data_IF_127686023891
#
_entry.id   IF_127686023891
#
_cell.length_a   1.000
_cell.length_b   1.000
_cell.length_c   1.000
_cell.angle_alpha   90.00
_cell.angle_beta   90.00
_cell.angle_gamma   90.00
#
_symmetry.space_group_name_H-M   'P 1'
#
loop_
_entity.id
_entity.type
_entity.pdbx_description
1 polymer ?
#
# COMPACT_ATOMS: atom_id res chain seq x y z
N UNK A 1 12.93 25.49 -16.04
CA UNK A 1 12.79 25.82 -17.15
C UNK A 1 14.04 27.26 -17.31
N UNK A 2 15.29 26.64 -17.90
CA UNK A 2 16.44 27.04 -17.97
C UNK A 2 16.14 28.66 -18.78
N UNK A 3 16.32 29.74 -18.40
CA UNK A 3 15.97 31.35 -19.38
C UNK A 3 17.04 31.28 -20.42
N UNK A 4 16.55 31.45 -21.52
CA UNK A 4 17.49 31.95 -23.03
C UNK A 4 18.89 32.60 -22.57
N UNK A 5 19.64 31.88 -23.02
CA UNK A 5 21.11 32.42 -22.94
C UNK A 5 20.90 34.06 -23.30
N UNK A 6 20.15 34.58 -23.94
CA UNK A 6 20.05 36.48 -24.10
C UNK A 6 19.06 36.59 -23.38
N UNK A 7 18.80 36.10 -22.36
CA UNK A 7 17.16 36.94 -21.82
C UNK A 7 17.33 38.80 -21.12
N UNK A 8 18.56 38.23 -20.35
CA UNK A 8 19.66 39.74 -19.83
C UNK A 8 19.55 41.00 -20.79
N UNK A 9 20.00 40.61 -22.45
CA UNK A 9 20.10 40.71 -23.80
C UNK A 9 18.85 41.83 -24.01
N UNK A 10 17.76 40.74 -24.03
CA UNK A 10 16.60 41.16 -24.55
C UNK A 10 15.38 42.03 -23.26
N UNK A 11 15.89 41.76 -22.22
CA UNK A 11 15.41 42.86 -21.05
C UNK A 11 16.10 44.62 -21.06
N UNK A 12 17.02 44.54 -21.65
CA UNK A 12 17.90 46.35 -22.63
C UNK A 12 17.09 47.10 -23.11
N UNK A 13 16.75 48.09 -22.83
CA UNK A 13 16.76 49.16 -23.82
C UNK A 13 16.84 48.80 -25.03
N UNK A 14 16.05 49.19 -26.28
CA UNK A 14 15.98 48.88 -27.71
C UNK A 14 17.68 49.68 -28.50
N UNK A 15 17.53 51.28 -28.09
CA UNK A 15 18.77 51.96 -27.90
C UNK A 15 19.99 51.44 -27.68
N UNK A 16 20.06 50.26 -27.04
CA UNK A 16 21.55 49.99 -26.57
C UNK A 16 21.59 48.64 -27.54
N UNK A 17 20.91 47.49 -27.70
CA UNK A 17 20.36 46.87 -28.48
C UNK A 17 20.80 46.95 -29.99
N UNK A 18 20.72 48.21 -30.44
CA UNK A 18 20.75 48.59 -31.72
C UNK A 18 22.23 48.79 -32.02
N UNK A 19 22.90 49.36 -30.93
CA UNK A 19 24.36 49.98 -31.17
C UNK A 19 25.68 49.06 -30.96
N UNK A 20 25.29 47.62 -30.53
CA UNK A 20 26.30 46.66 -29.76
C UNK A 20 26.53 46.09 -30.92
N UNK A 21 25.54 45.84 -32.45
CA UNK A 21 25.82 45.26 -33.30
C UNK A 21 27.19 45.97 -33.95
N UNK A 22 26.99 47.32 -34.24
CA UNK A 22 28.28 48.38 -34.66
C UNK A 22 29.56 48.33 -33.56
N UNK A 23 29.78 46.97 -32.73
CA UNK A 23 31.55 46.97 -32.11
C UNK A 23 31.22 45.48 -32.14
N UNK A 24 30.77 44.61 -32.42
CA UNK A 24 30.79 43.07 -33.03
C UNK A 24 29.74 42.50 -31.52
N UNK A 25 28.97 43.03 -31.04
CA UNK A 25 28.07 42.58 -30.09
C UNK A 25 28.98 42.28 -28.85
N UNK A 26 30.03 43.09 -28.15
CA UNK A 26 30.52 42.81 -27.11
C UNK A 26 29.44 42.76 -25.64
N UNK A 27 28.94 43.66 -25.52
CA UNK A 27 28.20 43.65 -24.89
C UNK A 27 26.86 42.40 -24.67
N UNK A 28 26.62 41.96 -25.60
CA UNK A 28 25.66 40.72 -25.76
C UNK A 28 26.63 39.66 -25.01
N UNK A 29 27.80 39.81 -25.27
CA UNK A 29 28.95 38.56 -25.45
C UNK A 29 29.46 38.40 -23.38
N UNK A 30 29.45 39.60 -23.21
CA UNK A 30 29.10 40.09 -21.64
C UNK A 30 27.76 39.76 -20.83
N UNK A 31 27.07 39.88 -21.26
CA UNK A 31 25.46 39.71 -20.65
C UNK A 31 25.02 38.18 -20.71
N UNK A 32 25.72 37.33 -21.76
CA UNK A 32 25.49 36.12 -21.82
C UNK A 32 26.00 35.41 -20.86
N UNK A 33 27.57 35.81 -20.22
CA UNK A 33 28.43 35.57 -19.02
C UNK A 33 27.75 35.41 -17.98
N UNK A 34 26.76 36.93 -17.60
CA UNK A 34 26.67 37.46 -16.53
C UNK A 34 25.08 36.25 -16.33
N UNK A 35 24.30 36.04 -17.58
CA UNK A 35 23.04 35.62 -17.76
C UNK A 35 23.45 33.90 -17.23
N UNK A 36 24.09 33.20 -17.64
CA UNK A 36 24.74 32.04 -17.29
C UNK A 36 24.99 31.98 -15.61
N UNK A 37 25.56 32.58 -15.03
CA UNK A 37 25.81 32.85 -13.54
C UNK A 37 24.45 33.22 -12.92
N UNK A 38 23.48 34.06 -13.46
CA UNK A 38 22.68 34.38 -13.14
C UNK A 38 21.53 33.30 -12.95
N UNK A 39 21.41 32.31 -13.94
CA UNK A 39 20.53 31.51 -14.09
C UNK A 39 21.36 29.98 -13.02
N UNK A 40 22.24 29.87 -12.59
CA UNK A 40 22.80 29.13 -12.07
C UNK A 40 22.70 29.50 -10.37
N UNK A 41 22.82 31.03 -9.88
CA UNK A 41 22.11 31.76 -8.69
C UNK A 41 20.88 31.15 -8.86
N UNK A 42 20.09 31.79 -9.47
CA UNK A 42 18.31 31.19 -9.85
C UNK A 42 17.64 30.03 -9.35
N UNK A 43 18.41 28.93 -9.51
CA UNK A 43 18.47 27.24 -9.78
C UNK A 43 19.06 27.15 -8.20
N UNK A 44 19.81 28.35 -7.66
CA UNK A 44 20.12 27.41 -6.36
C UNK A 44 18.97 28.15 -5.54
N UNK A 45 18.62 29.10 -5.70
CA UNK A 45 17.49 29.58 -4.78
C UNK A 45 16.13 29.09 -5.02
N UNK A 46 16.06 28.12 -6.00
CA UNK A 46 14.71 27.35 -6.07
C UNK A 46 15.08 26.23 -5.93
N UNK A 47 16.53 25.52 -5.89
CA UNK A 47 16.33 24.51 -4.82
C UNK A 47 16.73 24.37 -3.33
N UNK A 48 17.24 25.80 -2.85
CA UNK A 48 17.19 26.34 -1.35
C UNK A 48 15.49 26.30 -1.20
N UNK A 49 14.58 26.71 -1.94
CA UNK A 49 13.35 26.56 -1.94
C UNK A 49 12.80 25.31 -1.37
N UNK A 50 13.01 24.14 -2.86
CA UNK A 50 12.65 23.18 -2.58
C UNK A 50 13.39 22.26 -1.34
N UNK A 51 14.19 22.66 -0.76
CA UNK A 51 15.24 22.23 0.70
C UNK A 51 14.31 22.23 1.81
N UNK A 52 12.68 22.88 1.40
CA UNK A 52 12.02 23.25 2.83
C UNK A 52 10.63 22.34 2.92
N UNK A 53 10.65 21.67 1.70
CA UNK A 53 9.74 20.07 1.26
C UNK A 53 10.23 18.91 1.41
N UNK A 54 9.75 18.04 2.02
CA UNK A 54 10.39 16.25 2.25
C UNK A 54 10.14 15.75 1.01
N UNK A 55 9.51 16.01 -0.23
CA UNK A 55 9.04 15.29 -1.27
C UNK A 55 10.34 15.88 -2.28
N UNK A 56 10.56 17.21 -2.28
CA UNK A 56 11.37 17.79 -3.65
C UNK A 56 12.95 17.94 -3.11
N UNK A 57 13.03 18.00 -1.54
CA UNK A 57 14.58 18.02 -0.63
C UNK A 57 15.80 17.91 -1.21
N UNK A 58 17.19 17.93 -1.08
CA UNK A 58 18.44 17.63 -1.56
C UNK A 58 18.37 16.33 -0.55
N UNK A 59 19.00 15.21 -0.36
CA UNK A 59 18.92 13.94 0.46
C UNK A 59 19.74 14.34 1.72
N UNK A 60 20.38 15.61 1.66
CA UNK A 60 21.31 15.91 2.98
C UNK A 60 20.40 16.68 3.79
N UNK A 61 19.30 17.16 3.72
CA UNK A 61 18.75 18.04 4.27
C UNK A 61 17.69 17.35 4.90
N UNK A 62 17.35 16.06 4.20
CA UNK A 62 16.13 15.25 4.87
C UNK A 62 16.33 15.02 6.41
N UNK A 63 17.93 15.07 7.04
CA UNK A 63 17.72 14.34 8.72
C UNK A 63 17.26 15.98 9.18
N UNK A 64 17.65 17.20 9.15
CA UNK A 64 17.30 18.41 9.43
C UNK A 64 16.12 18.45 9.69
N UNK A 65 15.42 18.37 8.67
CA UNK A 65 13.61 18.35 8.54
C UNK A 65 13.04 16.88 9.55
N UNK A 66 13.72 15.71 9.55
CA UNK A 66 13.20 15.13 10.21
C UNK A 66 13.83 15.15 12.01
N UNK A 67 14.99 16.07 12.68
CA UNK A 67 15.01 16.83 13.15
C UNK A 67 13.89 17.38 13.99
N UNK A 68 13.52 18.67 12.58
CA UNK A 68 12.19 19.72 12.87
C UNK A 68 11.02 18.95 13.65
N UNK A 69 10.99 18.16 12.71
CA UNK A 69 9.48 17.29 13.20
C UNK A 69 9.81 16.23 14.33
N UNK A 70 11.13 15.87 14.70
CA UNK A 70 11.37 15.40 15.85
C UNK A 70 11.17 13.55 15.59
N UNK A 71 11.61 13.39 14.33
CA UNK A 71 11.39 11.74 13.59
C UNK A 71 12.73 11.41 13.72
N UNK A 72 12.68 10.36 14.83
CA UNK A 72 13.80 9.13 14.68
C UNK A 72 13.16 7.91 13.62
N UNK A 73 14.05 7.82 12.73
CA UNK A 73 14.03 7.03 11.58
C UNK A 73 13.96 5.80 12.68
N UNK A 74 12.14 4.90 12.02
CA UNK A 74 11.69 3.82 12.14
C UNK A 74 12.53 2.62 11.68
N UNK A 75 13.28 2.94 10.38
CA UNK A 75 14.29 1.92 9.83
C UNK A 75 15.20 2.64 9.33
N UNK A 76 16.42 2.60 9.42
CA UNK A 76 17.65 2.93 8.81
C UNK A 76 18.19 2.35 8.00
N UNK A 77 17.90 2.62 7.08
CA UNK A 77 18.57 1.38 5.49
C UNK A 77 19.96 1.94 5.16
N UNK A 78 20.39 2.83 6.10
CA UNK A 78 22.15 2.87 5.73
C UNK A 78 22.68 2.07 7.26
N UNK A 79 21.81 1.99 8.06
CA UNK A 79 22.05 0.60 8.97
C UNK A 79 21.66 -1.04 8.79
N UNK A 80 21.09 -0.59 7.71
CA UNK A 80 20.95 -2.67 7.99
C UNK A 80 22.30 -2.78 6.69
N UNK A 81 23.09 -3.60 6.92
CA UNK A 81 24.36 -4.12 6.32
C UNK A 81 23.65 -4.51 4.74
N UNK A 82 24.33 -4.27 3.98
CA UNK A 82 24.09 -4.83 2.41
C UNK A 82 23.85 -6.42 2.83
N UNK A 83 22.94 -7.09 2.36
CA UNK A 83 22.87 -8.77 2.71
C UNK A 83 23.83 -9.31 2.01
N UNK A 84 25.36 -9.72 2.53
CA UNK A 84 26.42 -10.26 1.80
C UNK A 84 25.96 -11.84 1.82
N UNK A 85 25.03 -12.32 2.62
CA UNK A 85 24.70 -13.59 2.91
C UNK A 85 23.61 -13.34 0.97
N UNK A 86 22.90 -12.51 0.86
CA UNK A 86 22.53 -13.12 -0.45
C UNK A 86 23.41 -12.87 -1.49
N UNK A 87 24.13 -11.61 -1.56
CA UNK A 87 25.48 -12.09 -2.82
C UNK A 87 26.34 -13.34 -2.82
N UNK A 88 26.60 -13.37 -1.68
CA UNK A 88 27.02 -15.61 -1.77
C UNK A 88 25.82 -16.59 -2.39
N UNK A 89 24.65 -16.43 -1.78
CA UNK A 89 23.80 -17.54 -2.40
C UNK A 89 23.27 -17.27 -3.91
N UNK A 90 23.49 -16.05 -3.62
CA UNK A 90 22.63 -15.61 -5.61
C UNK A 90 23.41 -14.69 -6.11
N UNK A 91 24.55 -15.05 -6.65
CA UNK A 91 25.60 -14.79 -7.71
C UNK A 91 25.45 -14.29 -8.99
N UNK A 92 24.15 -14.60 -9.45
CA UNK A 92 23.46 -14.27 -10.55
C UNK A 92 22.56 -13.23 -10.38
N UNK A 93 21.88 -12.76 -9.57
CA UNK A 93 21.47 -11.83 -9.19
C UNK A 93 21.16 -10.58 -9.90
N UNK A 94 20.63 -10.48 -10.93
CA UNK A 94 20.68 -8.78 -12.17
C UNK A 94 20.06 -7.84 -10.64
N UNK A 95 20.96 -6.94 -10.48
CA UNK A 95 20.21 -5.93 -9.47
C UNK A 95 21.29 -6.17 -8.23
N UNK A 96 20.81 -4.58 -6.98
CA UNK A 96 21.90 -4.50 -5.94
C UNK A 96 21.09 -6.08 -5.22
N UNK A 97 22.22 -6.23 -4.63
CA UNK A 97 22.14 -7.90 -3.79
C UNK A 97 21.27 -7.71 -2.46
N UNK A 98 20.26 -7.31 -2.38
CA UNK A 98 20.00 -6.62 -1.54
C UNK A 98 18.29 -7.61 -1.62
N UNK A 99 18.45 -8.86 -0.84
CA UNK A 99 17.15 -9.63 -0.02
C UNK A 99 16.40 -8.63 0.89
N UNK A 100 16.53 -7.43 0.92
CA UNK A 100 15.74 -6.38 1.93
C UNK A 100 14.01 -6.83 1.41
N UNK A 101 13.47 -7.28 2.42
CA UNK A 101 11.95 -6.61 2.21
C UNK A 101 11.91 -5.60 1.37
N UNK A 102 11.01 -5.21 0.63
CA UNK A 102 10.68 -4.09 -0.09
C UNK A 102 9.80 -3.11 1.00
N UNK A 103 11.42 -2.18 2.12
CA UNK A 103 11.00 -1.82 3.24
C UNK A 103 10.23 -0.59 2.53
N UNK A 104 9.26 -0.14 3.48
CA UNK A 104 8.50 0.81 2.95
C UNK A 104 8.91 1.55 3.80
N UNK A 105 8.48 3.07 3.60
CA UNK A 105 9.32 4.57 4.09
C UNK A 105 10.37 4.37 3.75
N UNK A 106 11.10 4.64 2.68
CA UNK A 106 12.46 5.49 1.94
C UNK A 106 12.16 6.71 3.89
N UNK A 107 13.19 6.97 3.89
CA UNK A 107 14.09 7.79 4.76
C UNK A 107 12.73 9.57 4.63
N UNK A 108 12.74 9.62 2.80
CA UNK A 108 11.64 10.99 3.25
C UNK A 108 9.91 10.75 3.25
N UNK A 109 9.89 9.46 2.71
CA UNK A 109 7.99 9.28 3.53
C UNK A 109 8.24 8.88 4.44
N UNK A 110 9.28 8.37 5.25
CA UNK A 110 9.47 8.10 6.84
C UNK A 110 9.01 9.53 7.80
N UNK A 111 10.35 10.65 7.43
CA UNK A 111 9.93 11.84 7.79
C UNK A 111 8.30 12.56 7.35
N UNK A 112 8.24 12.33 6.20
CA UNK A 112 6.99 12.59 5.81
C UNK A 112 5.54 12.09 6.57
N UNK A 113 5.88 11.38 7.04
CA UNK A 113 4.68 10.20 7.50
C UNK A 113 4.62 10.78 9.08
N UNK A 114 5.56 11.07 9.62
CA UNK A 114 5.47 11.47 11.26
C UNK A 114 4.61 12.48 11.58
N UNK A 115 4.68 13.57 10.83
CA UNK A 115 3.26 14.21 10.81
C UNK A 115 2.00 13.86 11.13
N UNK A 116 1.84 12.96 10.08
CA UNK A 116 0.89 12.46 9.98
C UNK A 116 0.56 11.00 11.00
N UNK A 117 1.09 10.00 11.69
CA UNK A 117 1.14 9.58 12.86
C UNK A 117 0.85 10.24 13.82
N UNK A 118 1.52 11.51 14.16
CA UNK A 118 1.19 12.39 15.46
C UNK A 118 -0.26 12.84 15.56
N UNK A 119 -0.41 13.49 14.09
CA UNK A 119 -2.34 13.70 14.56
C UNK A 119 -3.34 13.51 14.53
N UNK A 120 -3.00 11.91 13.92
CA UNK A 120 -3.87 10.49 14.68
C UNK A 120 -3.17 9.76 15.72
N UNK A 121 -2.57 9.86 16.24
CA UNK A 121 -1.91 9.63 17.74
C UNK A 121 -3.33 9.32 18.62
N UNK A 122 -3.22 7.75 19.00
CA UNK A 122 -4.01 6.78 19.57
C UNK A 122 -5.25 6.41 18.92
N UNK A 123 -5.33 6.27 17.63
CA UNK A 123 -6.17 5.28 16.53
C UNK A 123 -5.25 4.09 16.27
N UNK A 124 -6.38 2.77 15.93
CA UNK A 124 -6.04 1.62 15.50
C UNK A 124 -5.56 2.36 13.78
N UNK A 125 -5.69 3.33 13.31
CA UNK A 125 -5.39 3.12 11.88
C UNK A 125 -4.31 3.76 11.72
N UNK A 126 -3.24 4.28 12.97
CA UNK A 126 -1.96 4.79 13.03
C UNK A 126 -1.15 3.71 12.85
N UNK A 127 -1.94 2.80 13.97
CA UNK A 127 -0.51 1.44 14.06
C UNK A 127 -0.99 0.67 12.89
N UNK A 128 -1.69 0.33 12.61
CA UNK A 128 -1.69 -0.23 10.97
C UNK A 128 -1.16 0.73 10.18
N UNK A 129 -1.21 1.55 9.76
CA UNK A 129 -0.09 2.76 8.73
C UNK A 129 1.29 2.76 9.64
N UNK A 130 1.68 2.61 10.44
CA UNK A 130 3.04 2.58 11.04
C UNK A 130 3.46 1.24 11.31
N UNK A 131 2.93 0.00 11.37
CA UNK A 131 3.01 -1.41 10.76
C UNK A 131 3.37 -1.42 9.37
N UNK A 132 2.53 -0.96 8.59
CA UNK A 132 2.70 -0.80 7.21
C UNK A 132 4.12 -0.46 6.71
N UNK A 133 3.94 0.46 6.90
CA UNK A 133 5.33 1.30 6.57
C UNK A 133 6.55 0.90 7.29
N UNK A 134 6.36 -0.06 8.63
CA UNK A 134 7.87 -0.66 9.09
C UNK A 134 7.97 -2.00 8.13
N UNK A 135 7.01 -2.81 8.02
CA UNK A 135 6.91 -4.49 7.72
C UNK A 135 7.26 -4.19 5.89
N UNK A 136 6.19 -3.32 5.25
CA UNK A 136 6.23 -3.30 3.97
C UNK A 136 4.85 -4.46 3.35
N UNK A 137 4.01 -4.74 5.21
CA UNK A 137 3.27 -5.75 4.30
C UNK A 137 1.88 -5.26 4.67
N UNK A 138 0.63 -6.03 4.44
CA UNK A 138 -0.74 -5.47 4.52
C UNK A 138 -0.73 -5.61 5.95
N UNK A 139 -1.71 -4.55 6.83
CA UNK A 139 -1.72 -4.73 8.45
C UNK A 139 -3.42 -4.63 8.12
N UNK A 140 -3.68 -5.26 9.48
CA UNK A 140 -4.46 -4.38 10.13
C UNK A 140 -4.89 -4.52 11.74
N UNK A 141 -5.21 -3.71 12.34
CA UNK A 141 -5.36 -3.38 14.02
C UNK A 141 -6.80 -3.62 14.71
N UNK A 142 -6.81 -4.68 15.56
CA UNK A 142 -8.50 -4.98 15.88
C UNK A 142 -8.47 -4.68 17.29
N UNK A 143 -9.66 -3.80 17.59
CA UNK A 143 -9.48 -3.52 19.17
C UNK A 143 -10.05 -4.53 19.84
N UNK A 144 -9.50 -5.64 20.30
CA UNK A 144 -10.53 -6.90 20.65
C UNK A 144 -11.40 -6.59 21.58
N UNK A 145 -11.28 -5.52 22.11
CA UNK A 145 -12.77 -4.66 23.18
C UNK A 145 -13.92 -4.81 22.14
N UNK A 146 -13.31 -4.56 21.57
CA UNK A 146 -14.77 -4.27 20.45
C UNK A 146 -15.60 -5.29 20.14
N UNK A 147 -15.14 -6.90 20.38
CA UNK A 147 -15.12 -8.15 20.15
C UNK A 147 -15.84 -8.40 21.46
N UNK A 148 -15.94 -8.43 22.47
CA UNK A 148 -15.78 -8.85 23.71
C UNK A 148 -17.30 -8.92 24.29
N UNK A 149 -17.90 -10.31 24.65
CA UNK A 149 -19.18 -10.12 25.11
C UNK A 149 -18.91 -9.70 26.44
N UNK A 150 -19.66 -8.53 26.68
CA UNK A 150 -20.27 -7.99 28.09
C UNK A 150 -21.33 -7.19 28.65
N UNK A 151 -21.77 -6.93 30.10
CA UNK A 151 -23.10 -6.42 29.94
C UNK A 151 -22.21 -4.75 30.03
N UNK A 152 -23.26 -4.33 29.69
CA UNK A 152 -22.80 -2.51 29.39
C UNK A 152 -23.63 -2.21 29.60
N UNK A 153 -23.37 -0.55 30.49
CA UNK A 153 -24.06 0.18 30.28
C UNK A 153 -25.79 0.61 29.61
N UNK A 154 -26.53 1.25 29.94
CA UNK A 154 -27.52 1.54 29.31
C UNK A 154 -27.46 2.93 28.84
N UNK A 155 -26.43 3.89 29.34
CA UNK A 155 -26.10 4.99 28.76
C UNK A 155 -25.15 5.36 27.79
N UNK A 156 -24.44 4.17 27.71
CA UNK A 156 -23.58 4.14 26.91
C UNK A 156 -23.24 2.83 26.08
N UNK A 157 -24.31 2.04 25.01
CA UNK A 157 -24.23 0.99 25.00
C UNK A 157 -22.71 1.01 23.41
N UNK A 158 -22.46 0.20 23.42
CA UNK A 158 -21.10 0.06 22.27
C UNK A 158 -21.57 -0.93 21.20
N UNK A 159 -22.67 -1.72 21.59
CA UNK A 159 -22.78 -2.34 20.76
C UNK A 159 -22.28 -3.59 20.83
N UNK A 160 -20.89 -4.01 21.32
CA UNK A 160 -20.13 -4.96 21.61
C UNK A 160 -20.95 -6.02 22.11
N UNK A 161 -21.27 -7.32 21.91
CA UNK A 161 -22.39 -8.13 22.41
C UNK A 161 -23.81 -9.01 21.55
N UNK A 162 -24.20 -10.00 21.94
CA UNK A 162 -25.18 -10.64 21.89
C UNK A 162 -25.24 -12.13 21.19
N UNK A 163 -26.24 -12.88 20.30
CA UNK A 163 -26.01 -14.37 20.06
C UNK A 163 -25.51 -14.39 18.70
N UNK A 164 -24.58 -14.73 18.04
CA UNK A 164 -23.93 -15.48 16.90
C UNK A 164 -25.44 -15.32 15.94
N UNK A 165 -25.82 -14.65 14.82
CA UNK A 165 -26.58 -15.20 13.82
C UNK A 165 -26.28 -16.29 12.81
N UNK A 166 -26.53 -17.57 13.18
CA UNK A 166 -26.06 -18.78 12.44
C UNK A 166 -26.60 -18.81 10.70
N UNK A 167 -27.80 -17.95 10.58
CA UNK A 167 -28.50 -17.54 9.30
C UNK A 167 -27.59 -17.25 8.48
N UNK A 168 -26.35 -16.37 8.83
CA UNK A 168 -25.17 -15.36 8.44
C UNK A 168 -24.08 -16.16 8.09
N UNK A 169 -24.00 -16.69 7.08
CA UNK A 169 -22.69 -17.81 6.46
C UNK A 169 -21.66 -16.68 6.28
N UNK A 170 -21.26 -15.28 5.68
CA UNK A 170 -20.42 -14.62 6.30
C UNK A 170 -19.66 -14.58 7.12
N UNK A 171 -20.60 -14.33 8.31
CA UNK A 171 -19.94 -14.03 9.65
C UNK A 171 -19.30 -15.45 10.08
N UNK A 172 -19.87 -16.65 9.27
CA UNK A 172 -19.20 -18.12 10.58
C UNK A 172 -17.46 -17.60 9.40
N UNK A 173 -17.44 -17.75 7.85
CA UNK A 173 -16.65 -17.48 7.20
C UNK A 173 -15.23 -16.31 7.42
N UNK A 174 -15.75 -15.59 8.85
CA UNK A 174 -15.02 -14.12 9.15
C UNK A 174 -14.77 -14.54 10.28
N UNK A 175 -15.36 -15.61 11.33
CA UNK A 175 -15.19 -15.88 12.55
C UNK A 175 -13.50 -16.36 12.75
N UNK A 176 -12.86 -15.38 13.83
CA UNK A 176 -12.10 -15.16 14.44
C UNK A 176 -10.56 -15.05 13.45
N UNK A 177 -11.42 -13.97 12.56
CA UNK A 177 -10.28 -13.84 11.32
C UNK A 177 -9.91 -12.35 11.74
N UNK A 178 -9.23 -11.34 11.21
CA UNK A 178 -9.14 -9.88 11.54
C UNK A 178 -10.44 -8.76 11.44
N UNK A 179 -10.98 -9.56 10.16
CA UNK A 179 -12.26 -8.99 9.88
C UNK A 179 -13.84 -9.50 10.78
N UNK A 180 -13.59 -10.35 11.67
CA UNK A 180 -14.41 -10.76 12.92
C UNK A 180 -15.19 -9.58 13.56
N UNK A 181 -16.93 -10.08 13.71
CA UNK A 181 -17.66 -9.12 14.04
C UNK A 181 -18.51 -9.82 15.38
N UNK A 182 -18.26 -10.94 15.69
CA UNK A 182 -18.68 -11.75 16.34
C UNK A 182 -18.25 -11.29 17.86
N UNK A 183 -19.01 -11.37 18.69
CA UNK A 183 -18.85 -11.12 20.41
C UNK A 183 -18.45 -12.36 20.80
N UNK A 184 -16.90 -12.42 21.14
CA UNK A 184 -16.27 -13.50 21.92
C UNK A 184 -16.06 -13.66 23.81
N UNK A 185 -16.38 -14.44 24.58
CA UNK A 185 -15.83 -14.23 25.48
C UNK A 185 -14.63 -14.20 25.95
N UNK A 186 -13.82 -13.37 27.27
CA UNK A 186 -12.78 -13.10 26.99
C UNK A 186 -11.65 -14.47 27.64
N UNK A 187 -10.54 -14.79 26.52
CA UNK A 187 -9.66 -15.94 26.35
C UNK A 187 -8.85 -15.50 28.26
N UNK A 188 -8.85 -16.49 28.79
CA UNK A 188 -8.12 -16.78 29.46
C UNK A 188 -7.11 -17.63 29.03
N UNK A 189 -5.94 -17.36 28.99
CA UNK A 189 -4.84 -17.98 28.50
C UNK A 189 -3.59 -18.41 29.41
N UNK A 190 -2.53 -19.10 28.76
CA UNK A 190 -1.54 -19.39 29.96
C UNK A 190 -0.35 -18.57 30.36
N UNK A 191 -0.63 -17.31 28.84
CA UNK A 191 0.28 -16.67 28.67
C UNK A 191 -1.06 -14.98 28.78
N UNK A 192 -1.15 -14.61 29.98
CA UNK A 192 -2.27 -13.79 30.98
C UNK A 192 -1.61 -12.54 30.17
N UNK A 193 -0.47 -12.34 29.69
CA UNK A 193 -0.23 -11.10 29.43
C UNK A 193 -0.46 -9.94 27.48
N UNK A 194 -1.11 -11.42 26.85
CA UNK A 194 -1.49 -11.29 25.32
C UNK A 194 -2.47 -12.10 25.61
N UNK A 195 -3.73 -12.00 25.77
CA UNK A 195 -5.03 -12.90 26.00
C UNK A 195 -5.58 -12.12 24.65
N UNK A 196 -6.03 -13.35 23.71
CA UNK A 196 -6.76 -13.08 22.47
C UNK A 196 -7.77 -12.40 23.10
N UNK A 197 -8.60 -11.37 22.16
CA UNK A 197 -10.16 -11.10 22.61
C UNK A 197 -9.99 -10.63 24.47
N UNK A 198 -8.77 -9.89 24.93
CA UNK A 198 -8.66 -9.18 26.22
C UNK A 198 -9.16 -7.78 26.02
N UNK A 199 -9.87 -7.31 27.19
CA UNK A 199 -10.63 -5.86 27.13
C UNK A 199 -9.31 -4.27 27.48
N UNK A 200 -8.13 -5.07 27.01
CA UNK A 200 -7.08 -4.13 26.96
C UNK A 200 -6.72 -4.47 25.90
N UNK A 201 -6.40 -5.41 25.07
CA UNK A 201 -5.64 -6.07 24.13
C UNK A 201 -5.76 -5.21 22.55
N UNK A 202 -5.02 -5.13 21.56
CA UNK A 202 -5.24 -4.89 20.17
C UNK A 202 -4.41 -6.03 19.65
N UNK A 203 -5.25 -6.73 18.63
CA UNK A 203 -4.72 -7.36 17.75
C UNK A 203 -4.07 -7.15 16.37
N UNK A 204 -2.73 -7.00 16.15
CA UNK A 204 -2.33 -6.73 14.73
C UNK A 204 -2.06 -7.95 14.17
N UNK A 205 -2.53 -7.86 12.68
CA UNK A 205 -3.10 -9.20 11.88
C UNK A 205 -1.51 -8.71 10.86
N UNK A 206 -1.00 -9.46 9.95
CA UNK A 206 -0.27 -9.06 9.01
C UNK A 206 -0.13 -10.24 8.01
N UNK A 207 -0.40 -9.52 6.68
CA UNK A 207 -0.17 -10.57 5.60
C UNK A 207 1.06 -10.76 5.45
N UNK A 208 2.19 -11.64 5.62
CA UNK A 208 2.71 -12.15 4.96
C UNK A 208 3.18 -12.60 3.88
N UNK A 209 1.93 -13.44 3.39
CA UNK A 209 1.63 -14.03 2.11
C UNK A 209 1.38 -13.20 1.19
N UNK A 210 1.98 -12.72 0.20
CA UNK A 210 2.05 -12.06 -1.13
C UNK A 210 1.13 -12.98 -2.10
N UNK A 211 -0.01 -12.29 -2.65
CA UNK A 211 -0.61 -12.81 -3.84
C UNK A 211 0.12 -12.40 -5.06
N UNK A 212 -0.01 -13.07 -6.32
CA UNK A 212 1.01 -12.62 -7.42
C UNK A 212 -0.36 -13.15 -8.29
N UNK A 213 -0.77 -12.34 -9.73
CA UNK A 213 -1.63 -12.17 -10.52
C UNK A 213 -0.73 -13.19 -11.41
N UNK A 214 -1.58 -13.90 -11.84
CA UNK A 214 -1.42 -15.03 -13.34
C UNK A 214 -2.06 -14.63 -13.97
N UNK A 215 -2.15 -14.04 -15.63
CA UNK A 215 -2.53 -13.89 -16.94
C UNK A 215 -2.80 -14.83 -17.44
N UNK A 216 -3.98 -15.16 -18.25
CA UNK A 216 -4.14 -16.40 -19.53
C UNK A 216 -3.38 -17.43 -19.15
N UNK A 217 -3.55 -18.35 -17.91
CA UNK A 217 -3.58 -19.41 -17.85
C UNK A 217 -4.61 -20.19 -18.51
N UNK A 218 -4.11 -21.16 -18.86
CA UNK A 218 -5.01 -22.36 -19.00
C UNK A 218 -5.36 -22.82 -18.58
N UNK A 219 -7.04 -22.54 -18.02
CA UNK A 219 -7.68 -23.59 -17.24
C UNK A 219 -7.76 -25.03 -17.59
N UNK A 220 -7.61 -26.25 -16.39
CA UNK A 220 -7.56 -27.31 -16.16
C UNK A 220 -8.84 -28.13 -15.93
N UNK A 221 -9.09 -29.28 -16.51
CA UNK A 221 -10.42 -29.63 -16.19
C UNK A 221 -10.18 -30.53 -14.96
N UNK A 222 -10.79 -30.27 -14.45
CA UNK A 222 -11.02 -30.96 -12.67
C UNK A 222 -12.36 -32.23 -12.69
N UNK A 223 -11.56 -32.95 -13.09
CA UNK A 223 -12.46 -34.30 -12.62
C UNK A 223 -13.54 -34.77 -14.26
N UNK A 224 -14.32 -33.62 -14.38
CA UNK A 224 -14.77 -34.18 -15.45
C UNK A 224 -14.41 -33.11 -16.70
N UNK A 225 -14.86 -33.08 -17.94
CA UNK A 225 -13.88 -32.46 -19.28
C UNK A 225 -14.93 -31.03 -19.23
N UNK A 226 -16.06 -30.78 -18.47
CA UNK A 226 -16.43 -28.84 -17.86
C UNK A 226 -16.79 -28.37 -16.58
N UNK A 227 -16.10 -29.38 -15.79
CA UNK A 227 -15.22 -28.69 -14.38
C UNK A 227 -13.79 -27.88 -14.59
N UNK A 228 -13.37 -27.04 -14.77
CA UNK A 228 -12.20 -26.58 -14.94
C UNK A 228 -12.04 -25.89 -13.29
N UNK A 229 -10.14 -25.84 -13.25
CA UNK A 229 -9.87 -25.42 -11.78
C UNK A 229 -8.42 -24.49 -12.43
N UNK A 230 -8.71 -22.96 -11.62
CA UNK A 230 -7.83 -21.72 -12.07
C UNK A 230 -6.38 -21.95 -11.93
N UNK A 231 -5.99 -23.55 -10.65
CA UNK A 231 -4.83 -23.91 -10.54
C UNK A 231 -3.64 -24.84 -11.87
N UNK A 232 -2.57 -23.84 -12.09
CA UNK A 232 -2.13 -24.95 -13.16
C UNK A 232 -1.70 -26.43 -12.54
N UNK A 233 -1.79 -25.83 -11.64
CA UNK A 233 -1.41 -27.65 -11.11
C UNK A 233 -2.01 -28.63 -10.64
N UNK A 234 -3.47 -28.33 -11.02
CA UNK A 234 -4.93 -29.16 -11.11
C UNK A 234 -5.18 -29.12 -9.37
N UNK A 235 -4.77 -28.45 -8.48
CA UNK A 235 -5.04 -28.44 -7.05
C UNK A 235 -6.20 -27.87 -6.82
N UNK A 236 -7.18 -27.81 -5.53
CA UNK A 236 -7.41 -26.90 -5.35
C UNK A 236 -7.18 -25.77 -4.31
N UNK A 237 -7.07 -24.42 -5.19
CA UNK A 237 -6.12 -23.45 -4.55
C UNK A 237 -6.92 -22.49 -3.92
N UNK A 238 -6.75 -21.74 -3.17
CA UNK A 238 -7.88 -20.11 -3.05
C UNK A 238 -7.24 -19.49 -4.20
N UNK A 239 -8.06 -18.70 -4.81
CA UNK A 239 -8.03 -17.14 -5.04
C UNK A 239 -7.35 -16.09 -4.65
N UNK A 240 -7.16 -14.81 -4.99
CA UNK A 240 -6.94 -13.93 -3.90
C UNK A 240 -7.39 -13.06 -4.21
N UNK A 241 -7.54 -11.73 -3.39
CA UNK A 241 -7.67 -10.73 -3.51
C UNK A 241 -6.52 -9.90 -4.61
N UNK A 242 -6.94 -8.98 -5.36
CA UNK A 242 -5.84 -7.86 -5.02
C UNK A 242 -5.36 -6.82 -4.16
N UNK A 243 -4.81 -6.39 -3.39
CA UNK A 243 -4.25 -5.55 -2.54
C UNK A 243 -4.71 -4.05 -2.71
N UNK A 244 -5.50 -3.44 -1.91
CA UNK A 244 -5.06 -1.77 -2.07
C UNK A 244 -4.45 -1.04 -0.95
N UNK A 245 -3.21 -0.79 -1.68
CA UNK A 245 -2.69 -0.10 -0.07
C UNK A 245 -3.09 1.17 0.21
N UNK A 246 -3.74 1.79 -0.72
CA UNK A 246 -4.19 3.19 -0.63
C UNK A 246 -5.25 3.54 0.55
N UNK A 247 -6.15 2.51 1.10
CA UNK A 247 -7.66 2.51 1.33
C UNK A 247 -7.08 2.87 3.03
N UNK A 248 -5.96 2.74 3.81
CA UNK A 248 -5.80 3.18 5.08
C UNK A 248 -5.23 4.33 5.41
N UNK A 249 -5.07 5.16 4.06
CA UNK A 249 -5.08 7.01 4.26
C UNK A 249 -6.50 7.68 4.25
N UNK A 250 -7.40 7.25 3.72
CA UNK A 250 -8.70 7.42 3.83
C UNK A 250 -9.77 6.89 4.77
N UNK A 251 -9.29 5.63 5.16
CA UNK A 251 -10.51 5.08 6.09
C UNK A 251 -9.66 3.60 6.99
N UNK A 252 -11.15 3.24 8.01
CA UNK A 252 -10.35 1.98 8.47
C UNK A 252 -10.83 0.91 7.30
N UNK A 253 -9.43 -0.25 7.27
CA UNK A 253 -9.15 -1.14 6.51
C UNK A 253 -10.43 -2.12 6.46
N UNK A 254 -10.99 -2.12 5.22
CA UNK A 254 -11.93 -3.00 4.83
C UNK A 254 -11.18 -4.90 4.29
N UNK A 255 -11.96 -5.03 4.78
CA UNK A 255 -11.55 -7.09 3.73
C UNK A 255 -11.02 -6.81 2.45
N UNK A 256 -11.80 -5.98 1.39
CA UNK A 256 -11.88 -6.00 0.05
C UNK A 256 -10.27 -5.80 0.03
N UNK A 257 -9.35 -4.21 0.89
CA UNK A 257 -8.34 -3.87 0.49
C UNK A 257 -7.36 -5.14 0.90
N UNK A 258 -7.63 -5.50 2.00
CA UNK A 258 -6.96 -7.07 1.83
C UNK A 258 -6.01 -8.11 1.08
N UNK A 259 -5.18 -8.59 0.78
CA UNK A 259 -4.46 -9.61 -0.05
C UNK A 259 -4.84 -10.63 0.56
N UNK A 260 -6.00 -11.38 1.04
CA UNK A 260 -6.68 -12.46 1.42
C UNK A 260 -7.40 -13.66 0.37
N UNK A 261 -7.13 -14.45 0.67
CA UNK A 261 -7.73 -15.49 -0.14
C UNK A 261 -9.58 -14.62 -0.25
N UNK A 262 -10.06 -14.86 -1.63
CA UNK A 262 -11.46 -15.12 -1.85
C UNK A 262 -12.37 -15.59 -1.06
N UNK A 263 -13.42 -15.57 0.08
CA UNK A 263 -14.08 -16.89 0.30
C UNK A 263 -15.15 -16.68 -0.73
N UNK A 264 -15.86 -18.04 -0.79
CA UNK A 264 -17.04 -18.37 -1.43
C UNK A 264 -18.34 -17.40 -1.49
N UNK A 265 -19.02 -16.85 0.06
CA UNK A 265 -19.58 -16.02 0.63
C UNK A 265 -19.37 -14.42 0.05
N UNK A 266 -18.07 -14.17 0.24
CA UNK A 266 -17.76 -12.84 -0.25
C UNK A 266 -17.84 -12.70 -1.81
N UNK A 267 -17.37 -13.99 -2.66
CA UNK A 267 -17.26 -13.43 -3.99
C UNK A 267 -18.61 -13.46 -4.18
N UNK A 268 -19.61 -14.47 -3.76
CA UNK A 268 -21.11 -13.82 -4.55
C UNK A 268 -22.08 -13.17 -4.28
N UNK A 269 -21.10 -12.07 -3.09
CA UNK A 269 -21.91 -10.54 -3.04
C UNK A 269 -20.85 -9.89 -3.27
N UNK A 270 -19.88 -9.90 -3.75
CA UNK A 270 -19.14 -8.50 -3.99
C UNK A 270 -18.32 -9.10 -5.50
N UNK A 271 -19.33 -10.02 -6.62
CA UNK A 271 -18.34 -9.87 -7.15
C UNK A 271 -18.01 -8.74 -8.61
N UNK A 272 -19.27 -8.18 -8.36
CA UNK A 272 -19.16 -6.69 -9.40
C UNK A 272 -17.31 -6.20 -8.88
N UNK A 273 -17.10 -5.74 -7.66
CA UNK A 273 -16.13 -5.23 -7.44
C UNK A 273 -14.44 -6.35 -7.70
N UNK A 274 -14.95 -7.71 -7.29
CA UNK A 274 -13.83 -8.81 -7.67
C UNK A 274 -13.63 -9.05 -8.85
N UNK A 275 -14.66 -9.21 -9.85
CA UNK A 275 -14.40 -9.31 -11.42
C UNK A 275 -13.63 -8.23 -12.26
N UNK A 276 -13.13 -8.76 -13.36
CA UNK A 276 -11.81 -7.88 -13.58
C UNK A 276 -10.90 -6.92 -13.12
N UNK A 277 -10.96 -7.39 -11.51
CA UNK A 277 -9.59 -6.53 -10.79
C UNK A 277 -8.80 -8.00 -10.40
N UNK A 278 -9.86 -8.41 -9.57
CA UNK A 278 -9.11 -9.82 -8.50
C UNK A 278 -9.14 -10.96 -9.56
N UNK A 279 -9.61 -11.46 -10.22
CA UNK A 279 -9.96 -12.55 -10.95
C UNK A 279 -10.88 -11.86 -12.77
N UNK A 280 -10.69 -12.58 -13.21
CA UNK A 280 -11.49 -12.80 -14.66
C UNK A 280 -11.37 -14.09 -15.69
N UNK A 281 -12.59 -14.48 -16.16
CA UNK A 281 -12.63 -15.41 -16.96
C UNK A 281 -12.61 -15.15 -18.27
N UNK A 282 -11.60 -15.95 -19.44
CA UNK A 282 -11.59 -15.90 -20.79
C UNK A 282 -11.90 -17.14 -21.34
N UNK A 283 -12.95 -16.76 -22.41
CA UNK A 283 -13.70 -18.32 -23.05
C UNK A 283 -13.52 -17.86 -24.80
N UNK A 284 -12.83 -18.26 -25.29
CA UNK A 284 -12.35 -18.70 -26.51
C UNK A 284 -11.48 -16.81 -27.59
N UNK A 285 -10.75 -16.65 -26.39
CA UNK A 285 -9.90 -15.04 -26.02
C UNK A 285 -10.66 -14.05 -26.15
N UNK A 286 -12.23 -13.97 -25.10
CA UNK A 286 -12.92 -12.73 -25.43
C UNK A 286 -13.20 -13.00 -23.68
N UNK A 287 -13.14 -11.81 -22.90
CA UNK A 287 -13.51 -11.82 -21.60
C UNK A 287 -14.83 -12.15 -21.47
N UNK A 288 -15.52 -13.04 -20.55
CA UNK A 288 -16.72 -13.42 -19.89
C UNK A 288 -17.19 -11.81 -19.29
N UNK A 289 -18.58 -11.15 -19.58
CA UNK A 289 -19.19 -10.16 -18.86
C UNK A 289 -19.35 -11.08 -17.45
N UNK A 290 -19.58 -9.84 -16.35
CA UNK A 290 -19.62 -10.27 -15.29
C UNK A 290 -21.31 -10.58 -15.05
N UNK A 291 -22.24 -10.28 -16.22
CA UNK A 291 -23.58 -10.85 -15.73
C UNK A 291 -23.45 -12.24 -16.36
N UNK A 292 -22.88 -12.97 -17.14
CA UNK A 292 -23.03 -14.09 -17.23
C UNK A 292 -22.04 -14.98 -16.66
N UNK A 293 -21.67 -14.71 -15.38
CA UNK A 293 -21.04 -15.29 -14.29
C UNK A 293 -21.85 -15.51 -12.78
N UNK A 294 -21.87 -16.56 -12.58
CA UNK A 294 -22.83 -16.90 -11.56
C UNK A 294 -21.65 -17.70 -10.39
N UNK A 295 -22.04 -17.19 -9.01
CA UNK A 295 -20.80 -18.19 -8.20
C UNK A 295 -21.78 -18.85 -7.49
N UNK A 296 -21.74 -20.24 -7.61
CA UNK A 296 -22.40 -21.35 -6.46
C UNK A 296 -21.55 -22.29 -6.17
N UNK A 297 -22.41 -22.96 -5.17
CA UNK A 297 -21.26 -24.08 -5.00
C UNK A 297 -21.65 -25.45 -5.88
N UNK A 298 -20.40 -26.37 -5.97
CA UNK A 298 -20.63 -27.40 -7.23
C UNK A 298 -20.52 -28.88 -6.68
N UNK A 299 -20.86 -29.06 -5.07
CA UNK A 299 -21.38 -29.96 -4.20
C UNK A 299 -22.56 -30.73 -4.91
N UNK A 300 -23.66 -29.76 -5.34
CA UNK A 300 -24.95 -30.21 -5.60
C UNK A 300 -25.12 -30.53 -7.68
N UNK A 301 -23.98 -30.19 -8.14
CA UNK A 301 -23.54 -31.03 -9.66
C UNK A 301 -23.56 -31.98 -9.64
N UNK A 302 -24.45 -32.52 -11.10
CA UNK A 302 -23.75 -34.02 -11.37
C UNK A 302 -22.81 -33.96 -11.65
N UNK A 303 -21.96 -35.41 -12.00
CA UNK A 303 -20.80 -35.41 -13.12
C UNK A 303 -20.82 -35.11 -14.40
N UNK A 304 -22.63 -35.13 -15.14
CA UNK A 304 -23.05 -34.77 -16.35
C UNK A 304 -23.26 -33.50 -16.41
N UNK A 305 -23.02 -32.66 -17.66
CA UNK A 305 -23.24 -31.34 -17.58
C UNK A 305 -24.94 -30.92 -17.80
N UNK A 306 -24.65 -30.18 -16.79
CA UNK A 306 -26.16 -29.47 -16.70
C UNK A 306 -26.69 -28.67 -17.72
#
# INVERSE_FOLDING_TARGET
MRPAADWLYQLLPIVLRERDPDNGYPLRALLRIIADQAAQLEGDMWQLYDDHFIETCQPWVIPYLGDLVGNELIWDSLRAPAAETAGQLFPDLAGSPTLQPPVAARSRADVANTLRYRRRKGTSSVLEALARDVTGWFVRAVESRLLLARTEHLAHPLGSGGWVDLHAPDLAEVLESPFDAVAHSASISAMPELPRFGPRCMDIYVWRLQSYPVTNVPARAAGTHWRHTFSPLRSRAPLFRTAHPGAADTGPVEELDAPGPIRPTELARHLPDLYGTSLSVVVDGSQVPADDVEVATLEPWPDQRP
#
